data_IF_578902935584
#
_entry.id   IF_578902935584
#
_cell.length_a   1.000
_cell.length_b   1.000
_cell.length_c   1.000
_cell.angle_alpha   90.00
_cell.angle_beta   90.00
_cell.angle_gamma   90.00
#
_symmetry.space_group_name_H-M   'P 1'
#
loop_
_entity.id
_entity.type
_entity.pdbx_description
1 polymer ?
#
# COMPACT_ATOMS: atom_id res chain seq x y z
N UNK A 1 -15.15 -6.50 7.03
CA UNK A 1 -13.97 -5.40 7.33
C UNK A 1 -12.59 -6.17 7.05
N UNK A 2 -12.10 -5.57 5.85
CA UNK A 2 -10.67 -5.83 5.64
C UNK A 2 -9.47 -4.97 6.07
N UNK A 3 -8.93 -5.78 7.26
CA UNK A 3 -7.63 -4.99 8.16
C UNK A 3 -7.56 -5.67 9.07
N UNK A 4 -6.64 -5.34 10.29
CA UNK A 4 -5.79 -5.98 11.25
C UNK A 4 -7.05 -6.51 12.26
N UNK A 5 -7.29 -7.64 12.70
CA UNK A 5 -8.05 -8.39 13.22
C UNK A 5 -8.18 -7.33 14.78
N UNK A 6 -6.85 -7.23 15.19
CA UNK A 6 -6.50 -6.67 17.07
C UNK A 6 -5.22 -5.91 16.87
N UNK A 7 -5.14 -5.38 17.82
CA UNK A 7 -4.05 -4.52 17.67
C UNK A 7 -2.63 -5.62 18.28
N UNK A 8 -1.60 -4.90 18.14
CA UNK A 8 0.25 -5.73 18.11
C UNK A 8 0.33 -6.78 17.03
N UNK A 9 1.14 -7.42 17.47
CA UNK A 9 1.79 -8.51 16.59
C UNK A 9 0.79 -9.73 16.40
N UNK A 10 0.27 -10.46 15.94
CA UNK A 10 -0.23 -12.04 15.57
C UNK A 10 0.27 -12.24 14.39
N UNK A 11 0.33 -13.74 14.36
CA UNK A 11 0.63 -14.26 13.43
C UNK A 11 -0.44 -14.10 12.01
N UNK A 12 -0.11 -13.60 10.75
CA UNK A 12 -1.07 -13.33 9.57
C UNK A 12 -1.63 -12.06 9.89
N UNK A 13 -1.19 -10.90 10.68
CA UNK A 13 -1.39 -9.89 10.63
C UNK A 13 -0.73 -8.80 9.28
N UNK A 14 0.22 -9.21 9.23
CA UNK A 14 0.92 -8.75 7.40
C UNK A 14 -0.29 -8.78 6.77
N UNK A 15 -0.59 -10.18 6.59
CA UNK A 15 -1.61 -10.49 5.38
C UNK A 15 -3.07 -9.96 5.21
N UNK A 16 -3.51 -10.00 6.72
CA UNK A 16 -4.65 -8.51 6.90
C UNK A 16 -4.67 -7.92 6.47
N UNK A 17 -3.46 -6.97 6.84
CA UNK A 17 -3.28 -5.56 6.47
C UNK A 17 -3.04 -5.38 4.54
N UNK A 18 -2.03 -6.35 4.09
CA UNK A 18 -2.30 -6.08 2.74
C UNK A 18 -3.70 -6.92 2.07
N UNK A 19 -4.27 -7.83 2.41
CA UNK A 19 -5.44 -7.93 1.72
C UNK A 19 -6.57 -6.70 1.72
N UNK A 20 -6.56 -6.08 3.25
CA UNK A 20 -6.98 -4.57 2.82
C UNK A 20 -6.78 -3.68 2.58
N UNK A 21 -5.36 -3.23 1.99
CA UNK A 21 -5.19 -2.59 1.03
C UNK A 21 -5.37 -2.86 -0.93
N UNK A 22 -5.35 -4.25 -0.66
CA UNK A 22 -5.17 -4.95 -1.83
C UNK A 22 -6.09 -4.63 -3.02
N UNK A 23 -7.52 -4.90 -2.17
CA UNK A 23 -8.85 -4.18 -2.98
C UNK A 23 -8.76 -3.01 -3.29
N UNK A 24 -8.53 -2.06 -2.77
CA UNK A 24 -8.45 -0.58 -2.75
C UNK A 24 -7.37 -0.29 -4.16
N UNK A 25 -6.03 -1.08 -4.04
CA UNK A 25 -5.03 -1.16 -4.91
C UNK A 25 -5.75 -1.02 -6.02
N UNK A 26 -6.17 -2.29 -6.50
CA UNK A 26 -7.06 -2.47 -7.69
C UNK A 26 -8.58 -1.67 -8.21
N UNK A 27 -9.17 -0.89 -7.40
CA UNK A 27 -9.58 0.46 -7.42
C UNK A 27 -9.13 1.32 -8.41
N UNK A 28 -7.87 1.60 -7.22
CA UNK A 28 -6.90 3.29 -8.31
C UNK A 28 -6.19 2.82 -9.22
N UNK A 29 -5.88 1.38 -9.87
CA UNK A 29 -5.13 1.21 -11.16
C UNK A 29 -6.40 0.90 -12.03
N UNK A 30 -7.84 0.47 -11.59
CA UNK A 30 -8.95 0.71 -12.55
C UNK A 30 -9.26 2.50 -12.98
N UNK A 31 -8.85 3.51 -11.34
CA UNK A 31 -9.28 4.48 -11.92
C UNK A 31 -8.16 4.90 -13.41
N UNK A 32 -6.51 5.20 -12.75
CA UNK A 32 -5.75 5.49 -13.50
C UNK A 32 -5.83 4.96 -15.06
N UNK A 33 -6.20 3.51 -15.43
CA UNK A 33 -6.66 2.91 -16.59
C UNK A 33 -7.25 3.33 -17.62
N UNK A 34 -8.50 3.90 -16.59
CA UNK A 34 -9.68 4.29 -17.57
C UNK A 34 -9.14 5.97 -17.91
N UNK A 35 -8.34 6.20 -17.25
CA UNK A 35 -7.82 8.11 -17.83
C UNK A 35 -6.46 7.61 -18.45
N UNK A 36 -6.20 6.06 -19.29
CA UNK A 36 -5.33 6.40 -20.47
C UNK A 36 -4.06 5.80 -20.17
N UNK A 37 -4.01 5.64 -18.93
CA UNK A 37 -2.59 4.86 -18.37
C UNK A 37 -2.74 3.39 -18.52
N UNK A 38 -1.21 2.34 -19.00
CA UNK A 38 -1.31 1.02 -18.47
C UNK A 38 -1.21 1.07 -17.24
N UNK A 39 -1.65 -0.39 -17.00
CA UNK A 39 -1.46 -1.02 -15.77
C UNK A 39 -0.09 -1.29 -14.79
N UNK A 40 0.81 -1.38 -16.07
CA UNK A 40 2.11 -1.04 -15.72
C UNK A 40 2.71 -0.16 -15.13
N UNK A 41 2.59 1.08 -15.94
CA UNK A 41 2.61 2.71 -15.16
C UNK A 41 2.39 2.79 -14.14
N UNK A 42 0.59 2.77 -13.70
CA UNK A 42 0.26 2.55 -12.44
C UNK A 42 0.87 1.66 -11.66
N UNK A 43 1.28 0.29 -11.74
CA UNK A 43 1.83 -0.13 -10.86
C UNK A 43 3.20 0.31 -10.15
N UNK A 44 3.79 0.54 -11.60
CA UNK A 44 5.34 1.43 -10.99
C UNK A 44 4.97 2.94 -10.16
N UNK A 45 4.20 3.79 -10.39
CA UNK A 45 4.24 4.57 -10.06
C UNK A 45 3.93 4.83 -8.42
N UNK A 46 3.17 3.45 -8.64
CA UNK A 46 2.62 3.50 -6.79
C UNK A 46 3.82 2.66 -5.95
N UNK A 47 4.64 1.86 -6.81
CA UNK A 47 5.79 1.46 -5.69
C UNK A 47 6.50 2.79 -5.88
N UNK A 48 6.75 3.62 -6.88
CA UNK A 48 7.73 4.35 -6.22
C UNK A 48 7.27 5.61 -5.08
N UNK A 49 5.95 5.79 -5.43
CA UNK A 49 5.23 6.46 -4.31
C UNK A 49 5.74 6.08 -3.18
N UNK A 50 5.33 4.60 -2.77
CA UNK A 50 5.24 3.87 -1.55
C UNK A 50 6.70 3.64 -0.95
N UNK A 51 7.98 3.50 -1.89
CA UNK A 51 9.37 4.02 -1.57
C UNK A 51 9.63 4.92 -1.21
N UNK A 52 9.26 5.93 -1.56
CA UNK A 52 9.13 7.48 -0.92
C UNK A 52 8.20 7.46 0.03
N UNK A 53 7.61 7.18 0.26
CA UNK A 53 6.53 7.15 1.43
C UNK A 53 7.24 6.78 2.71
N UNK A 54 7.54 5.80 2.46
CA UNK A 54 8.55 4.65 3.39
C UNK A 54 9.79 5.31 3.70
N UNK A 55 10.76 5.70 2.84
CA UNK A 55 11.69 6.65 3.42
C UNK A 55 11.43 7.96 4.36
N UNK A 56 10.45 8.51 4.01
CA UNK A 56 9.38 9.88 4.63
C UNK A 56 9.27 9.53 6.08
N UNK A 57 8.95 8.15 6.44
CA UNK A 57 8.34 7.44 7.60
C UNK A 57 9.50 7.29 8.54
N UNK A 58 10.65 6.55 7.75
CA UNK A 58 11.39 5.86 8.27
C UNK A 58 12.61 7.24 9.18
N UNK A 59 12.66 8.40 8.42
CA UNK A 59 13.21 9.19 8.63
C UNK A 59 12.93 10.09 9.93
N UNK A 60 11.68 10.36 9.94
CA UNK A 60 10.72 10.46 10.96
C UNK A 60 10.88 10.22 12.41
N UNK A 61 11.22 8.88 12.25
CA UNK A 61 11.89 8.09 13.48
C UNK A 61 13.08 8.83 14.19
N UNK A 62 12.95 8.81 15.89
CA UNK A 62 14.70 9.05 16.01
C UNK A 62 15.24 8.43 16.00
N UNK A 63 16.40 7.91 15.84
CA UNK A 63 17.29 7.08 16.00
C UNK A 63 17.48 6.94 17.25
N UNK A 64 17.28 5.47 17.81
CA UNK A 64 17.42 5.02 19.03
C UNK A 64 18.77 4.83 19.47
#
# INVERSE_FOLDING_TARGET
MFGPKRDGGYPGREIDCQESISARLVELIDIATNAGWTALEVTRAIRNLSDDLLLGLENELPEN
#
